data_IF_959723499775
#
_entry.id   IF_959723499775
#
_cell.length_a   1.000
_cell.length_b   1.000
_cell.length_c   1.000
_cell.angle_alpha   90.00
_cell.angle_beta   90.00
_cell.angle_gamma   90.00
#
_symmetry.space_group_name_H-M   'P 1'
#
loop_
_entity.id
_entity.type
_entity.pdbx_description
1 polymer ?
#
# COMPACT_ATOMS: atom_id res chain seq x y z
N UNK A 1 5.00 12.58 -7.56
CA UNK A 1 5.91 12.12 -6.56
C UNK A 1 5.48 10.79 -6.59
N UNK A 2 6.59 9.79 -6.12
CA UNK A 2 6.23 8.23 -6.55
C UNK A 2 6.97 7.99 -4.85
N UNK A 3 6.11 6.42 -4.90
CA UNK A 3 6.86 6.05 -3.85
C UNK A 3 8.21 6.21 -3.73
N UNK A 4 8.58 5.47 -2.53
CA UNK A 4 9.90 5.19 -2.33
C UNK A 4 10.37 4.11 -1.72
N UNK A 5 10.63 3.78 -3.25
CA UNK A 5 10.61 2.06 -3.42
C UNK A 5 12.35 1.78 -2.39
N UNK A 6 13.47 2.09 -2.48
CA UNK A 6 14.53 2.24 -1.53
C UNK A 6 14.45 2.31 -0.26
N UNK A 7 13.12 2.81 0.44
CA UNK A 7 12.67 2.82 1.77
C UNK A 7 11.97 1.47 1.66
N UNK A 8 10.89 1.42 1.01
CA UNK A 8 10.39 0.17 1.23
C UNK A 8 12.01 -1.49 1.12
N UNK A 9 12.35 -1.58 0.19
CA UNK A 9 13.33 -2.46 0.39
C UNK A 9 14.60 -2.67 1.50
N UNK A 10 14.47 -1.21 2.18
CA UNK A 10 15.37 -1.18 3.23
C UNK A 10 14.69 -1.67 4.32
N UNK A 11 13.29 -1.26 4.01
CA UNK A 11 12.45 -2.12 5.88
C UNK A 11 12.87 -3.62 5.34
N UNK A 12 12.50 -4.36 4.14
CA UNK A 12 12.47 -5.43 3.97
C UNK A 12 13.80 -6.15 4.57
N UNK A 13 14.87 -6.03 4.14
CA UNK A 13 16.04 -6.28 4.55
C UNK A 13 16.58 -5.89 5.90
N UNK A 14 15.74 -4.33 6.38
CA UNK A 14 16.99 -4.36 7.49
C UNK A 14 15.33 -5.25 9.11
N UNK A 15 14.15 -5.13 8.56
CA UNK A 15 13.20 -5.80 9.79
C UNK A 15 12.98 -6.88 9.31
N UNK A 16 12.90 -7.46 8.07
CA UNK A 16 12.25 -8.90 7.60
C UNK A 16 10.42 -8.84 7.19
N UNK A 17 9.95 -7.48 6.73
CA UNK A 17 8.76 -7.31 6.68
C UNK A 17 9.20 -7.54 5.26
N UNK A 18 7.92 -8.28 4.43
CA UNK A 18 8.08 -8.41 2.76
C UNK A 18 7.53 -7.24 2.36
N UNK A 19 8.23 -6.86 1.30
CA UNK A 19 7.73 -5.58 0.27
C UNK A 19 6.32 -5.69 -0.39
N UNK A 20 6.16 -7.02 -0.18
CA UNK A 20 4.83 -7.60 -0.98
C UNK A 20 3.78 -6.99 -0.16
N UNK A 21 3.87 -7.30 1.35
CA UNK A 21 3.26 -6.92 2.08
C UNK A 21 2.74 -5.30 2.02
N UNK A 22 3.56 -4.85 2.55
CA UNK A 22 3.83 -3.33 2.29
C UNK A 22 3.31 -3.12 0.85
N UNK A 23 3.79 -3.61 -0.10
CA UNK A 23 2.69 -2.97 -1.28
C UNK A 23 1.48 -3.55 -1.27
N UNK A 24 0.78 -4.06 -0.95
CA UNK A 24 -0.63 -4.82 -0.68
C UNK A 24 -1.18 -3.67 0.10
N UNK A 25 -0.63 -3.44 1.58
CA UNK A 25 -1.60 -2.90 2.14
C UNK A 25 -1.76 -1.17 2.04
N UNK A 26 -0.27 -0.69 0.92
CA UNK A 26 -0.12 0.83 0.08
C UNK A 26 -1.46 0.49 -0.70
N UNK A 27 -1.55 -0.47 -1.61
CA UNK A 27 -3.07 -0.43 -2.28
C UNK A 27 -4.14 -0.49 -1.80
N UNK A 28 -4.15 -1.37 -1.10
CA UNK A 28 -5.95 -0.87 -0.05
C UNK A 28 -5.92 0.27 0.75
N UNK A 29 -4.53 1.36 1.18
CA UNK A 29 -5.41 2.17 1.43
C UNK A 29 -5.27 3.23 0.63
N UNK A 30 -4.83 3.03 -0.69
CA UNK A 30 -5.21 3.87 -1.89
C UNK A 30 -6.45 3.85 -2.97
N UNK A 31 -6.59 2.73 -2.72
CA UNK A 31 -8.10 2.42 -3.67
C UNK A 31 -9.16 3.10 -2.33
N UNK A 32 -9.10 2.94 -1.40
CA UNK A 32 -9.54 3.99 0.27
C UNK A 32 -9.63 4.98 -0.26
N UNK A 33 -8.90 5.49 -0.22
CA UNK A 33 -8.52 6.88 -1.03
C UNK A 33 -9.19 7.66 -2.29
N UNK A 34 -8.78 6.61 -3.53
CA UNK A 34 -9.51 7.01 -4.21
C UNK A 34 -11.56 6.92 -4.48
N UNK A 35 -11.79 5.69 -3.79
CA UNK A 35 -13.06 6.29 -3.88
C UNK A 35 -13.72 7.24 -3.10
N UNK A 36 -12.99 7.98 -2.10
CA UNK A 36 -13.23 9.22 -1.81
C UNK A 36 -13.20 10.40 -2.91
N UNK A 37 -12.66 9.96 -3.73
CA UNK A 37 -12.34 11.36 -4.82
C UNK A 37 -13.68 11.41 -5.44
N UNK A 38 -13.97 12.45 -6.05
CA UNK A 38 -15.24 12.78 -7.14
C UNK A 38 -14.89 12.28 -8.37
N UNK A 39 -16.37 11.52 -8.76
CA UNK A 39 -16.18 10.56 -10.03
C UNK A 39 -15.40 9.54 -10.16
N UNK A 40 -15.00 8.85 -9.19
CA UNK A 40 -14.55 7.28 -8.95
C UNK A 40 -15.01 6.58 -9.33
N UNK A 41 -14.81 5.27 -10.32
CA UNK A 41 -15.17 4.18 -10.63
C UNK A 41 -15.31 3.47 -10.03
N UNK A 42 -16.31 2.30 -9.90
CA UNK A 42 -16.92 1.51 -8.83
C UNK A 42 -15.80 -0.15 -8.71
N UNK A 43 -15.24 0.07 -10.15
CA UNK A 43 -14.65 -1.40 -10.44
C UNK A 43 -13.24 -0.32 -10.79
N UNK A 44 -12.20 -0.18 -9.92
CA UNK A 44 -10.50 0.26 -10.29
C UNK A 44 -9.68 -0.42 -9.23
N UNK A 45 -8.27 -0.42 -9.56
CA UNK A 45 -7.26 -1.21 -9.05
C UNK A 45 -6.35 0.16 -8.86
N UNK A 46 -5.50 -0.25 -7.96
CA UNK A 46 -4.57 0.18 -8.14
C UNK A 46 -3.03 -0.51 -8.45
N UNK A 47 -2.39 -0.17 -9.15
CA UNK A 47 -1.24 -0.39 -9.87
C UNK A 47 -0.05 0.55 -9.50
N UNK A 48 1.11 -0.29 -9.25
CA UNK A 48 2.25 0.49 -8.42
C UNK A 48 3.77 -0.09 -9.36
N UNK A 49 4.81 0.77 -9.99
CA UNK A 49 5.86 0.31 -10.83
C UNK A 49 6.70 0.11 -9.78
N UNK A 50 7.35 -1.44 -9.32
CA UNK A 50 7.66 -1.65 -8.38
C UNK A 50 9.86 -1.11 -8.36
N UNK A 51 10.04 -0.68 -9.79
CA UNK A 51 10.83 0.17 -9.95
C UNK A 51 11.35 1.53 -9.72
N UNK A 52 10.24 2.39 -10.20
CA UNK A 52 10.11 3.48 -9.87
C UNK A 52 9.14 3.97 -8.90
N UNK A 53 8.17 3.48 -8.34
CA UNK A 53 7.49 3.67 -7.56
C UNK A 53 6.40 4.63 -7.82
N UNK A 54 6.18 4.73 -9.36
CA UNK A 54 5.04 5.48 -9.91
C UNK A 54 3.68 4.55 -9.73
N UNK A 55 2.40 5.44 -9.22
CA UNK A 55 1.32 4.57 -8.89
C UNK A 55 0.58 5.18 -9.69
N UNK A 56 -0.73 4.65 -10.68
CA UNK A 56 -1.52 4.70 -11.12
C UNK A 56 -2.77 4.01 -10.09
N UNK A 57 -4.47 4.62 -11.47
CA UNK A 57 -5.18 4.40 -11.03
C UNK A 57 -5.94 3.75 -12.18
N UNK A 58 -6.28 2.50 -12.14
CA UNK A 58 -6.95 1.84 -13.73
C UNK A 58 -8.10 1.50 -13.40
N UNK A 59 -9.32 2.06 -13.72
CA UNK A 59 -10.65 1.77 -13.84
C UNK A 59 -11.23 0.95 -15.26
N UNK A 60 -11.93 0.54 -14.67
CA UNK A 60 -12.33 -1.19 -15.40
C UNK A 60 -13.95 -0.38 -15.83
N UNK A 61 -14.40 -1.09 -16.98
CA UNK A 61 -15.84 -1.12 -16.97
C UNK A 61 -16.30 -2.82 -17.77
N UNK A 62 -16.92 -3.57 -16.57
CA UNK A 62 -17.26 -4.89 -16.52
C UNK A 62 -19.16 -4.75 -17.55
N UNK A 63 -18.43 -5.87 -18.62
CA UNK A 63 -19.79 -6.16 -18.62
C UNK A 63 -20.74 -7.25 -17.94
N UNK A 64 -21.92 -7.68 -18.10
CA UNK A 64 -22.74 -8.63 -17.68
C UNK A 64 -22.46 -9.97 -16.84
N UNK A 65 -21.78 -10.43 -17.43
CA UNK A 65 -21.02 -11.74 -17.01
C UNK A 65 -19.64 -11.65 -16.39
N UNK A 66 -19.02 -10.22 -16.13
CA UNK A 66 -17.61 -9.82 -15.30
C UNK A 66 -16.84 -9.87 -16.14
N UNK A 67 -17.08 -9.94 -17.37
CA UNK A 67 -15.53 -9.63 -18.40
C UNK A 67 -15.08 -8.25 -18.39
N UNK A 68 -14.19 -7.45 -18.81
CA UNK A 68 -13.38 -6.43 -18.74
C UNK A 68 -13.34 -6.32 -20.48
N UNK A 69 -14.29 -4.77 -20.34
CA UNK A 69 -14.49 -4.48 -21.90
C UNK A 69 -13.79 -3.30 -22.09
N UNK A 70 -13.66 -2.72 -21.03
CA UNK A 70 -12.86 -1.40 -21.04
C UNK A 70 -11.73 -1.08 -19.76
N UNK A 71 -10.86 -0.57 -19.97
CA UNK A 71 -9.72 -0.31 -19.26
C UNK A 71 -9.40 0.95 -19.35
N UNK A 72 -8.55 1.66 -18.73
CA UNK A 72 -8.60 3.11 -18.45
C UNK A 72 -7.62 3.61 -17.55
N UNK A 73 -6.78 4.74 -17.59
CA UNK A 73 -6.05 5.34 -16.24
C UNK A 73 -7.01 6.11 -16.24
N UNK A 74 -7.26 6.31 -14.62
CA UNK A 74 -8.05 7.07 -14.26
C UNK A 74 -7.59 7.75 -12.65
N UNK A 75 -6.58 8.18 -12.47
CA UNK A 75 -5.46 8.86 -11.48
C UNK A 75 -5.94 9.79 -11.53
N UNK A 76 -6.54 10.51 -10.07
CA UNK A 76 -6.66 11.75 -10.04
C UNK A 76 -5.87 12.49 -9.97
N UNK A 77 -6.23 14.00 -10.64
CA UNK A 77 -4.58 14.86 -10.14
C UNK A 77 -4.45 15.27 -8.99
N UNK A 78 -3.32 15.04 -8.49
CA UNK A 78 -1.98 15.24 -7.65
C UNK A 78 -2.56 13.50 -6.69
N UNK A 79 -2.59 12.65 -7.19
CA UNK A 79 -2.83 11.32 -6.65
C UNK A 79 -1.69 10.77 -6.18
N UNK A 80 -0.56 10.90 -7.18
CA UNK A 80 0.85 10.82 -6.34
C UNK A 80 1.30 11.35 -5.34
N UNK A 81 1.09 12.58 -4.81
CA UNK A 81 1.17 13.16 -4.22
C UNK A 81 0.54 12.18 -2.36
N UNK A 82 -0.91 11.88 -2.91
CA UNK A 82 -1.37 11.20 -2.28
C UNK A 82 -0.86 9.67 -1.68
N UNK A 83 -0.44 9.84 -2.93
CA UNK A 83 0.25 7.48 -2.62
C UNK A 83 1.42 7.94 -1.92
N UNK A 84 2.80 8.71 -2.39
CA UNK A 84 3.61 9.08 -1.33
C UNK A 84 3.34 9.36 0.06
N UNK A 85 2.38 9.93 0.50
CA UNK A 85 2.19 10.37 1.72
C UNK A 85 1.34 8.70 2.26
N UNK A 86 0.77 8.14 1.81
CA UNK A 86 -0.12 7.25 2.05
C UNK A 86 1.05 5.94 2.69
N UNK A 87 2.03 5.88 1.42
CA UNK A 87 3.14 4.96 1.54
C UNK A 87 4.30 4.64 2.25
N UNK A 88 4.14 6.07 2.60
CA UNK A 88 4.90 6.88 4.16
C UNK A 88 4.19 6.46 5.34
N UNK A 89 3.23 6.88 5.61
CA UNK A 89 2.24 6.87 6.75
C UNK A 89 2.31 5.19 6.83
N UNK A 90 1.97 3.97 5.71
CA UNK A 90 2.09 2.81 6.08
C UNK A 90 3.24 2.38 6.31
N UNK A 91 4.40 2.32 5.60
CA UNK A 91 5.85 2.12 6.38
C UNK A 91 6.13 2.62 7.82
N UNK A 92 5.96 3.49 8.16
CA UNK A 92 5.85 4.23 9.64
C UNK A 92 5.59 3.24 10.67
N UNK A 93 3.77 3.19 10.50
CA UNK A 93 2.97 2.44 11.05
C UNK A 93 3.18 0.95 11.22
N UNK A 94 3.87 0.21 10.25
CA UNK A 94 4.25 -1.25 10.23
C UNK A 94 5.78 -1.30 10.86
N UNK A 95 6.54 -0.34 10.55
CA UNK A 95 7.72 -0.49 11.67
C UNK A 95 7.23 -0.33 13.11
N UNK A 96 6.40 0.13 13.51
CA UNK A 96 5.60 0.48 14.99
C UNK A 96 5.53 -0.42 15.18
N UNK A 97 4.35 -1.03 14.98
CA UNK A 97 3.75 -2.65 14.56
C UNK A 97 5.16 -3.54 15.27
N UNK A 98 6.21 -3.65 14.35
CA UNK A 98 7.25 -4.55 14.65
C UNK A 98 7.87 -4.18 16.09
N UNK A 99 8.39 -2.99 15.68
CA UNK A 99 8.82 -2.63 17.25
C UNK A 99 7.65 -3.16 18.54
N UNK A 100 7.10 -2.96 18.40
CA UNK A 100 5.99 -3.23 19.78
C UNK A 100 5.82 -4.73 19.33
N UNK A 101 5.65 -5.16 18.64
CA UNK A 101 5.85 -7.12 18.73
C UNK A 101 7.14 -7.51 19.56
N UNK A 102 8.17 -7.47 19.03
CA UNK A 102 9.34 -7.23 19.47
C UNK A 102 9.47 -7.42 21.17
N UNK A 103 8.70 -6.10 21.34
CA UNK A 103 9.06 -5.76 23.04
C UNK A 103 8.21 -6.45 23.78
N UNK A 104 6.72 -6.99 23.40
CA UNK A 104 5.79 -7.23 23.65
C UNK A 104 6.71 -9.10 24.14
N UNK A 105 6.75 -9.38 22.82
CA UNK A 105 7.28 -10.60 23.07
C UNK A 105 8.45 -10.90 23.46
N UNK A 106 9.74 -10.04 23.96
CA UNK A 106 10.81 -10.62 25.11
C UNK A 106 9.43 -10.54 26.56
N UNK A 107 9.47 -9.36 26.75
CA UNK A 107 8.44 -8.93 27.66
C UNK A 107 7.45 -10.68 28.23
N UNK A 108 6.81 -11.17 27.38
CA UNK A 108 6.03 -12.43 27.71
C UNK A 108 7.06 -13.63 27.89
N UNK A 109 8.15 -13.74 27.21
CA UNK A 109 9.27 -14.59 27.16
C UNK A 109 9.49 -14.78 29.07
N UNK A 110 10.09 -13.08 29.15
CA UNK A 110 10.62 -12.85 30.58
C UNK A 110 9.66 -13.76 31.69
N UNK A 111 7.99 -13.54 31.39
CA UNK A 111 7.46 -13.81 32.05
C UNK A 111 7.04 -15.67 32.04
N UNK A 112 7.34 -16.20 31.14
CA UNK A 112 7.18 -17.57 30.77
C UNK A 112 8.62 -17.94 32.05
N UNK A 113 9.72 -17.41 32.10
CA UNK A 113 10.74 -18.01 32.68
C UNK A 113 10.77 -17.82 34.50
N UNK A 114 9.43 -17.62 34.67
CA UNK A 114 8.99 -17.53 35.95
C UNK A 114 8.04 -18.55 36.39
#
# INVERSE_FOLDING_TARGET
MNIDMAALHAIEVDRGIPAGELIDTIKSALLTAYRHTAGHQAEATIDIDQKTGEVKVMARELDDDGNVVSEWDDTPEGFGRVAATTARQVMLQRFRDAENEKIYGEFAAREGDI
#
